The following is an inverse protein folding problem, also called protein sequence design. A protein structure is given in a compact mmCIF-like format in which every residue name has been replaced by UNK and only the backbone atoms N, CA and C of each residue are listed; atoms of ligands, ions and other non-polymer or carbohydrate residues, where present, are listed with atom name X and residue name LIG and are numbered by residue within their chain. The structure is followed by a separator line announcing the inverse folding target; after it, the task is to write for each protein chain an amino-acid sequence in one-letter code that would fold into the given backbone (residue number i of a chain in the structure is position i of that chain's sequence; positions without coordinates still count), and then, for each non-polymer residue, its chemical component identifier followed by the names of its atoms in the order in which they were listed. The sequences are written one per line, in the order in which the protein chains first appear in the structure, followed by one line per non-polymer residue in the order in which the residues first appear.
data_IF_784334006393
#
_entry.id   IF_784334006393
#
_cell.length_a   1.000
_cell.length_b   1.000
_cell.length_c   1.000
_cell.angle_alpha   90.00
_cell.angle_beta   90.00
_cell.angle_gamma   90.00
#
_symmetry.space_group_name_H-M   'P 1'
#
loop_
_entity.id
_entity.type
_entity.pdbx_description
1 polymer ?
#
# COMPACT_ATOMS: atom_id res chain seq x y z
N UNK A 1 72.34 -24.11 -6.60
CA UNK A 1 71.05 -24.38 -7.78
C UNK A 1 69.51 -24.69 -7.43
N UNK A 2 68.64 -23.93 -7.91
CA UNK A 2 67.05 -24.02 -8.40
C UNK A 2 66.32 -25.26 -8.03
N UNK A 3 65.25 -25.05 -6.93
CA UNK A 3 63.93 -25.11 -7.69
C UNK A 3 63.20 -24.57 -6.20
N UNK A 4 62.58 -23.05 -6.71
CA UNK A 4 61.26 -22.81 -6.26
C UNK A 4 60.01 -23.76 -6.50
N UNK A 5 58.75 -23.86 -5.00
CA UNK A 5 58.01 -24.27 -5.07
C UNK A 5 56.83 -23.04 -5.46
N UNK A 6 56.27 -22.85 -6.71
CA UNK A 6 55.34 -22.05 -6.65
C UNK A 6 54.14 -22.64 -6.88
N UNK A 7 52.87 -22.74 -5.78
CA UNK A 7 51.65 -23.49 -6.04
C UNK A 7 50.73 -22.18 -4.73
N UNK A 8 49.46 -22.37 -5.25
CA UNK A 8 48.61 -21.72 -6.19
C UNK A 8 47.64 -21.16 -5.37
N UNK A 9 47.52 -19.93 -6.17
CA UNK A 9 46.40 -19.02 -5.89
C UNK A 9 45.09 -19.81 -5.90
N UNK A 10 44.40 -19.72 -4.51
CA UNK A 10 42.74 -21.04 -4.46
C UNK A 10 42.26 -19.47 -4.27
N UNK A 11 41.43 -18.90 -5.49
CA UNK A 11 40.40 -17.75 -5.65
C UNK A 11 39.42 -17.78 -4.47
N UNK A 12 39.75 -17.44 -3.31
CA UNK A 12 38.74 -16.79 -2.31
C UNK A 12 37.26 -15.88 -3.12
N UNK A 13 36.89 -16.35 -3.73
CA UNK A 13 35.55 -15.25 -4.81
C UNK A 13 34.45 -16.18 -4.29
N UNK A 14 33.94 -16.24 -3.22
CA UNK A 14 32.25 -16.60 -3.07
C UNK A 14 31.83 -16.47 -1.52
N UNK A 15 31.69 -15.12 -1.41
CA UNK A 15 30.87 -14.78 0.21
C UNK A 15 30.10 -13.40 -0.32
N UNK A 16 30.00 -12.57 -1.46
CA UNK A 16 28.96 -11.98 -1.91
C UNK A 16 27.74 -12.64 -1.98
N UNK A 17 27.36 -13.32 -1.28
CA UNK A 17 25.45 -14.00 -1.91
C UNK A 17 24.83 -12.64 -1.41
N UNK A 18 24.77 -11.98 -3.18
CA UNK A 18 23.71 -10.71 -2.22
C UNK A 18 22.53 -11.30 -1.85
N UNK A 19 22.00 -10.39 -0.84
CA UNK A 19 20.79 -10.92 0.12
C UNK A 19 19.60 -10.86 -0.99
N UNK A 20 19.22 -11.74 -1.68
CA UNK A 20 17.97 -11.67 -2.81
C UNK A 20 17.23 -11.36 -2.18
N UNK A 21 16.17 -10.03 -2.20
CA UNK A 21 15.26 -9.77 -1.54
C UNK A 21 14.02 -10.38 -2.22
N UNK A 22 13.46 -12.07 -2.79
CA UNK A 22 12.99 -12.33 -3.07
C UNK A 22 11.83 -12.60 -1.88
N UNK A 23 10.34 -12.24 -2.51
CA UNK A 23 9.57 -12.62 -1.13
C UNK A 23 9.28 -11.30 0.31
N UNK A 24 9.99 -10.38 -0.24
CA UNK A 24 10.28 -9.05 0.63
C UNK A 24 8.39 -8.45 1.01
N UNK A 25 7.68 -8.73 2.06
CA UNK A 25 6.35 -8.22 2.47
C UNK A 25 6.38 -7.07 2.79
N UNK A 26 5.19 -5.98 2.52
CA UNK A 26 5.38 -4.62 2.76
C UNK A 26 4.26 -4.58 3.67
N UNK A 27 4.83 -4.22 5.18
CA UNK A 27 3.66 -4.04 6.09
C UNK A 27 4.08 -3.08 6.61
N UNK A 28 3.12 -2.05 6.27
CA UNK A 28 3.38 -0.36 6.77
C UNK A 28 1.82 -0.13 7.47
N UNK A 29 2.00 0.67 8.54
CA UNK A 29 0.86 1.12 8.81
C UNK A 29 0.23 2.46 7.97
N UNK A 30 -1.64 2.86 8.63
CA UNK A 30 -2.24 3.59 7.65
C UNK A 30 -1.64 4.90 8.03
N UNK A 31 -1.16 5.57 7.00
CA UNK A 31 -0.83 7.11 7.21
C UNK A 31 -1.79 8.34 7.16
N UNK A 32 -1.77 9.05 7.46
CA UNK A 32 -2.80 10.65 7.38
C UNK A 32 -1.82 11.35 7.59
N UNK A 33 -2.38 12.37 6.73
CA UNK A 33 -1.94 13.72 7.02
C UNK A 33 -2.72 14.65 6.63
N UNK A 34 -2.43 16.41 6.51
CA UNK A 34 -3.50 16.80 6.00
C UNK A 34 -4.41 16.66 4.70
N UNK A 35 -3.26 16.29 3.86
CA UNK A 35 -4.07 16.25 2.35
C UNK A 35 -3.79 15.04 1.84
N UNK A 36 -3.71 13.76 2.09
CA UNK A 36 -3.74 12.28 1.70
C UNK A 36 -3.30 11.04 3.24
N UNK A 37 -3.96 10.38 2.34
CA UNK A 37 -4.10 9.10 3.52
C UNK A 37 -3.58 7.66 2.60
N UNK A 38 -3.37 6.80 2.79
CA UNK A 38 -2.57 5.49 2.52
C UNK A 38 -2.12 4.34 3.56
N UNK A 39 -1.88 2.81 2.71
CA UNK A 39 -1.88 2.13 3.42
C UNK A 39 -2.58 0.45 2.69
N UNK A 40 -1.80 -0.28 2.86
CA UNK A 40 -2.15 -1.81 2.58
C UNK A 40 -4.02 -1.95 3.56
N UNK A 41 -4.64 -2.53 2.86
CA UNK A 41 -6.12 -2.73 3.41
C UNK A 41 -5.85 -4.22 4.59
N UNK A 42 -4.98 -4.93 3.62
CA UNK A 42 -5.08 -6.39 4.58
C UNK A 42 -3.56 -5.98 5.87
N UNK A 43 -3.18 -5.44 5.57
CA UNK A 43 -1.99 -4.67 6.86
C UNK A 43 -3.10 -3.95 7.98
N UNK A 44 -3.90 -3.08 7.16
CA UNK A 44 -4.49 -2.30 8.50
C UNK A 44 -5.65 -3.39 9.35
N UNK A 45 -6.43 -4.36 8.75
CA UNK A 45 -7.29 -5.03 8.80
C UNK A 45 -6.45 -6.18 10.42
N UNK A 46 -5.21 -6.61 9.59
CA UNK A 46 -4.58 -7.84 10.61
C UNK A 46 -4.01 -6.87 11.56
N UNK A 47 -3.51 -6.10 11.78
CA UNK A 47 -3.23 -5.02 12.78
C UNK A 47 -3.64 -5.36 13.98
N UNK A 48 -2.86 -5.38 15.44
CA UNK A 48 -3.67 -5.71 16.58
C UNK A 48 -4.15 -4.04 17.46
N UNK A 49 -3.99 -2.84 16.37
CA UNK A 49 -4.41 -1.76 16.83
C UNK A 49 -6.06 -1.96 16.72
N UNK A 50 -7.29 -1.54 17.37
CA UNK A 50 -8.41 -1.33 16.94
C UNK A 50 -8.89 -0.10 16.33
N UNK A 51 -7.80 0.57 15.82
CA UNK A 51 -8.21 1.95 15.25
C UNK A 51 -7.51 2.00 13.83
N UNK A 52 -6.66 1.68 13.43
CA UNK A 52 -6.51 1.55 12.30
C UNK A 52 -7.22 1.07 11.41
N UNK A 53 -7.26 1.75 9.74
CA UNK A 53 -8.45 1.65 8.66
C UNK A 53 -8.40 2.71 8.18
N UNK A 54 -8.46 1.78 6.91
CA UNK A 54 -8.31 2.62 5.40
C UNK A 54 -9.33 2.05 4.37
N UNK A 55 -9.92 2.36 3.73
CA UNK A 55 -10.86 2.58 2.85
C UNK A 55 -11.56 3.25 1.80
N UNK A 56 -12.57 3.04 0.49
CA UNK A 56 -13.18 3.66 0.02
C UNK A 56 -14.52 2.88 -0.26
N UNK A 57 -15.82 3.58 -0.03
CA UNK A 57 -17.36 2.99 0.00
C UNK A 57 -17.61 3.81 -1.11
N UNK A 58 -18.28 3.09 -2.13
CA UNK A 58 -19.24 3.83 -3.54
C UNK A 58 -20.60 3.64 -3.18
N UNK A 59 -21.51 5.01 -2.76
CA UNK A 59 -23.06 4.65 -3.04
C UNK A 59 -23.54 5.42 -3.65
N UNK A 60 -24.93 4.55 -4.13
CA UNK A 60 -25.96 5.00 -5.56
C UNK A 60 -27.00 4.85 -4.89
N UNK A 61 -28.09 6.14 -5.23
CA UNK A 61 -29.60 6.35 -5.44
C UNK A 61 -29.64 6.17 -6.50
N UNK A 62 -31.40 5.63 -6.35
CA UNK A 62 -32.21 5.31 -7.20
C UNK A 62 -32.23 7.23 -8.05
N UNK A 63 -31.61 6.80 -9.53
CA UNK A 63 -32.20 8.32 -10.17
C UNK A 63 -30.44 9.57 -9.90
N UNK A 64 -29.66 9.02 -9.31
CA UNK A 64 -28.57 9.78 -9.08
C UNK A 64 -27.14 9.27 -9.75
N UNK A 65 -26.26 9.76 -9.60
CA UNK A 65 -24.59 9.36 -9.87
C UNK A 65 -24.20 9.26 -8.69
N UNK A 66 -23.78 7.79 -8.67
CA UNK A 66 -22.50 7.52 -8.22
C UNK A 66 -21.57 8.37 -7.07
N UNK A 67 -21.92 8.45 -5.50
CA UNK A 67 -20.86 9.16 -4.29
C UNK A 67 -19.56 7.98 -3.61
N UNK A 68 -18.43 8.69 -4.26
CA UNK A 68 -17.29 7.76 -3.47
C UNK A 68 -16.97 8.55 -2.34
N UNK A 69 -16.96 7.65 -1.30
CA UNK A 69 -16.37 8.42 -0.44
C UNK A 69 -15.23 7.48 0.20
N UNK A 70 -13.77 7.85 0.50
CA UNK A 70 -12.89 7.65 1.08
C UNK A 70 -12.25 7.84 2.23
N UNK A 71 -11.88 6.90 3.29
CA UNK A 71 -11.57 7.63 4.07
C UNK A 71 -10.61 6.80 5.05
N UNK A 72 -9.84 7.24 5.73
CA UNK A 72 -8.49 6.59 6.39
C UNK A 72 -8.52 6.89 8.31
N UNK A 73 -8.00 6.01 8.56
CA UNK A 73 -8.09 6.85 10.47
C UNK A 73 -6.26 5.75 10.82
N UNK A 74 -5.93 6.53 11.11
CA UNK A 74 -4.22 6.34 11.70
C UNK A 74 -4.45 6.17 13.23
N UNK A 75 -3.39 6.16 14.13
CA UNK A 75 -3.63 5.90 15.00
C UNK A 75 -4.28 7.17 16.25
N UNK A 76 -3.94 7.93 15.52
CA UNK A 76 -3.82 9.83 16.27
C UNK A 76 -5.23 10.60 14.95
N UNK A 77 -4.89 10.33 13.61
CA UNK A 77 -5.97 11.05 12.66
C UNK A 77 -6.59 10.42 11.87
N UNK A 78 -7.66 11.07 11.42
CA UNK A 78 -8.78 11.11 10.46
C UNK A 78 -8.66 11.73 9.37
N UNK A 79 -8.64 11.22 8.36
CA UNK A 79 -8.65 11.84 7.17
C UNK A 79 -10.18 11.17 6.04
N UNK A 80 -10.59 11.85 5.27
CA UNK A 80 -11.92 11.39 4.44
C UNK A 80 -12.22 12.53 3.42
N UNK A 81 -12.54 11.60 2.43
CA UNK A 81 -12.84 12.76 0.82
C UNK A 81 -14.09 12.10 0.58
N UNK A 82 -14.57 13.06 -0.35
CA UNK A 82 -16.02 12.37 -1.61
C UNK A 82 -15.65 13.01 -2.97
N UNK A 83 -15.82 12.47 -3.96
CA UNK A 83 -16.30 12.77 -4.94
C UNK A 83 -17.18 11.45 -5.94
N UNK A 84 -17.94 12.25 -6.57
CA UNK A 84 -18.68 11.99 -8.01
C UNK A 84 -18.11 11.70 -8.97
N UNK A 85 -17.02 11.76 -9.43
CA UNK A 85 -16.39 11.85 -10.65
C UNK A 85 -15.90 10.39 -10.93
N UNK A 86 -16.59 9.92 -12.16
CA UNK A 86 -16.79 8.95 -12.72
C UNK A 86 -15.72 7.91 -13.00
N UNK A 87 -14.67 8.59 -12.90
CA UNK A 87 -13.11 7.72 -13.55
C UNK A 87 -12.32 7.37 -11.65
N UNK A 88 -12.89 8.43 -10.91
CA UNK A 88 -12.10 8.27 -9.57
C UNK A 88 -13.07 7.03 -8.96
N UNK A 89 -14.22 6.78 -8.94
CA UNK A 89 -15.75 5.99 -8.72
C UNK A 89 -15.34 4.30 -9.66
N UNK A 90 -14.84 4.79 -10.87
CA UNK A 90 -14.48 3.43 -11.26
C UNK A 90 -13.13 2.67 -11.07
N UNK A 91 -12.03 3.25 -10.79
CA UNK A 91 -10.91 3.37 -9.82
C UNK A 91 -11.35 3.07 -8.51
N UNK A 92 -11.99 3.09 -7.77
CA UNK A 92 -12.37 3.01 -6.27
C UNK A 92 -13.19 1.37 -7.09
N UNK A 93 -13.63 0.65 -7.61
CA UNK A 93 -14.38 -0.49 -8.07
C UNK A 93 -13.12 -1.20 -7.68
N UNK A 94 -11.84 -1.05 -8.49
CA UNK A 94 -10.76 -2.07 -8.67
C UNK A 94 -10.67 -2.64 -7.04
N UNK A 95 -10.63 -2.13 -5.69
CA UNK A 95 -10.15 -2.27 -4.57
C UNK A 95 -10.59 -3.72 -4.42
N UNK A 96 -9.27 -4.54 -3.70
CA UNK A 96 -9.66 -5.82 -2.91
C UNK A 96 -9.40 -6.03 -1.69
N UNK A 97 -9.26 -7.12 -0.88
CA UNK A 97 -8.80 -7.21 0.35
C UNK A 97 -7.60 -7.44 0.63
N UNK A 98 -6.81 -7.19 -0.51
CA UNK A 98 -5.54 -7.14 -0.55
C UNK A 98 -4.59 -5.45 -1.17
N UNK A 99 -5.95 -4.75 -1.62
CA UNK A 99 -5.44 -3.61 -2.50
C UNK A 99 -4.39 -2.53 -0.95
N UNK A 100 -3.39 -2.05 -1.88
CA UNK A 100 -2.98 -1.09 -1.20
C UNK A 100 -3.75 0.37 -1.84
N UNK A 101 -4.01 1.58 -0.67
CA UNK A 101 -4.98 2.80 -1.37
C UNK A 101 -3.90 3.45 -0.66
N UNK A 102 -4.07 4.75 -1.84
CA UNK A 102 -3.78 5.93 -1.66
C UNK A 102 -4.74 6.88 -2.49
N UNK A 103 -5.36 7.60 -1.49
CA UNK A 103 -6.48 9.05 -1.92
C UNK A 103 -6.12 10.59 -1.17
N UNK A 104 -6.31 11.43 -2.07
CA UNK A 104 -5.87 12.51 -2.18
C UNK A 104 -6.87 13.64 -1.90
N UNK A 105 -7.07 14.60 -1.18
CA UNK A 105 -8.28 15.74 -1.27
C UNK A 105 -7.79 17.09 -1.53
N UNK A 106 -8.79 17.62 -1.60
CA UNK A 106 -8.40 19.24 -1.51
C UNK A 106 -8.78 20.13 -0.45
N UNK A 107 -8.60 20.94 0.42
CA UNK A 107 -9.17 22.05 1.17
C UNK A 107 -11.01 21.77 1.40
N UNK A 108 -11.77 21.67 0.02
CA UNK A 108 -12.99 21.08 0.25
C UNK A 108 -13.35 19.92 0.83
N UNK A 109 -12.46 19.30 1.19
CA UNK A 109 -12.73 17.75 1.35
C UNK A 109 -13.03 16.77 -0.32
N UNK A 110 -13.14 17.30 -0.86
CA UNK A 110 -13.49 16.37 -2.50
C UNK A 110 -11.86 15.89 -2.68
N UNK A 111 -12.23 14.36 -3.49
CA UNK A 111 -10.96 13.53 -3.37
C UNK A 111 -10.81 13.71 -4.59
N UNK A 112 -9.24 14.34 -4.94
CA UNK A 112 -8.49 14.58 -6.23
C UNK A 112 -7.33 13.92 -6.95
N UNK A 113 -7.48 12.89 -6.00
CA UNK A 113 -7.00 11.55 -6.97
C UNK A 113 -7.03 10.10 -6.00
N UNK A 114 -7.03 9.21 -6.86
CA UNK A 114 -7.50 8.04 -5.98
C UNK A 114 -6.04 7.05 -7.12
N UNK A 115 -5.65 6.35 -6.06
CA UNK A 115 -4.12 5.33 -6.17
C UNK A 115 -4.69 3.82 -6.00
N UNK A 116 -5.22 2.73 -6.38
CA UNK A 116 -5.29 1.40 -6.31
C UNK A 116 -4.10 0.40 -6.38
N UNK A 117 -3.28 -0.21 -5.84
CA UNK A 117 -2.45 -1.25 -6.23
C UNK A 117 -2.83 -2.54 -5.56
N UNK A 118 -3.02 -3.48 -6.95
CA UNK A 118 -2.92 -4.92 -6.31
C UNK A 118 -1.93 -5.52 -6.70
N UNK A 119 -1.01 -5.64 -5.63
CA UNK A 119 0.48 -6.66 -5.73
C UNK A 119 0.39 -7.46 -4.46
N UNK A 120 1.34 -8.43 -5.15
CA UNK A 120 2.02 -9.78 -4.18
C UNK A 120 2.52 -8.94 -2.55
N UNK A 121 2.83 -7.91 -2.71
CA UNK A 121 3.75 -7.69 -2.02
C UNK A 121 3.16 -6.74 -0.95
N UNK A 122 1.72 -6.63 -0.89
CA UNK A 122 1.09 -6.22 0.55
C UNK A 122 0.32 -8.28 0.96
N UNK A 123 0.33 -7.50 1.97
CA UNK A 123 -0.25 -8.58 3.14
C UNK A 123 -1.79 -9.14 2.62
N UNK A 124 -1.85 -9.75 2.79
CA UNK A 124 -3.88 -10.35 2.39
C UNK A 124 -4.52 -9.91 3.48
N UNK A 125 -5.58 -9.92 3.68
CA UNK A 125 -6.40 -9.78 4.70
C UNK A 125 -6.33 -11.41 5.20
N UNK A 126 -6.41 -11.48 6.54
CA UNK A 126 -6.33 -12.68 7.83
C UNK A 126 -7.90 -12.87 7.71
N UNK A 127 -8.35 -13.98 8.28
CA UNK A 127 -9.44 -14.29 9.07
C UNK A 127 -9.63 -14.95 10.90
#
# INVERSE_FOLDING_TARGET
MKRGTKWMAMALTSLLGAVAGAGEKVNKPVQVTSEHASGPLGSARNSPDAVQRIGCSITTYAGSAPLLTCFAHSLNTYGSCTSDDPYLVTTARAINGDSYILFRWNALGRCTSLYVENASAYAPKQL
#
